data_IF_714445048777
#
_entry.id   IF_714445048777
#
_cell.length_a   1.000
_cell.length_b   1.000
_cell.length_c   1.000
_cell.angle_alpha   90.00
_cell.angle_beta   90.00
_cell.angle_gamma   90.00
#
_symmetry.space_group_name_H-M   'P 1'
#
loop_
_entity.id
_entity.type
_entity.pdbx_description
1 polymer ?
#
# COMPACT_ATOMS: atom_id res chain seq x y z
N UNK A 1 27.24 -5.97 -0.67
CA UNK A 1 26.11 -6.34 -1.70
C UNK A 1 24.83 -5.59 -0.67
N UNK A 2 23.89 -4.52 -1.51
CA UNK A 2 23.21 -3.82 -1.38
C UNK A 2 21.54 -4.75 -1.01
N UNK A 3 20.90 -3.54 -0.28
CA UNK A 3 19.49 -3.95 -0.69
C UNK A 3 18.71 -3.09 -1.17
N UNK A 4 17.56 -4.09 -1.87
CA UNK A 4 16.48 -3.23 -3.14
C UNK A 4 15.71 -3.48 -2.51
N UNK A 5 14.72 -2.51 -2.76
CA UNK A 5 13.41 -2.26 -2.72
C UNK A 5 12.40 -1.95 -3.65
N UNK A 6 11.72 -2.45 -4.43
CA UNK A 6 11.17 -2.34 -5.45
C UNK A 6 9.14 -2.36 -5.09
N UNK A 7 8.58 -0.85 -5.73
CA UNK A 7 7.41 -0.66 -5.21
C UNK A 7 6.70 -0.48 -6.51
N UNK A 8 5.72 -1.13 -6.77
CA UNK A 8 4.45 -1.74 -7.62
C UNK A 8 3.32 -1.57 -7.60
N UNK A 9 2.20 -1.03 -8.71
CA UNK A 9 1.05 -1.08 -8.70
C UNK A 9 0.62 -2.71 -8.67
N UNK A 10 -0.39 -2.75 -7.79
CA UNK A 10 -0.63 -4.33 -7.96
C UNK A 10 -2.03 -4.52 -7.59
N UNK A 11 -3.00 -5.83 -8.11
CA UNK A 11 -4.04 -5.26 -8.55
C UNK A 11 -5.25 -5.71 -6.87
N UNK A 12 -5.83 -4.37 -6.90
CA UNK A 12 -6.94 -4.23 -6.21
C UNK A 12 -8.44 -4.43 -6.37
N UNK A 13 -8.99 -5.33 -6.14
CA UNK A 13 -10.70 -5.59 -6.33
C UNK A 13 -11.31 -4.13 -5.64
N UNK A 14 -11.98 -4.26 -6.81
CA UNK A 14 -13.27 -2.94 -5.79
C UNK A 14 -14.18 -3.38 -6.40
N UNK A 15 -14.79 -3.60 -4.95
CA UNK A 15 -16.13 -4.48 -4.61
C UNK A 15 -17.57 -3.35 -5.01
N UNK A 16 -18.23 -4.11 -5.92
CA UNK A 16 -19.99 -3.42 -6.15
C UNK A 16 -20.25 -3.44 -4.82
N UNK A 17 -21.07 -2.05 -5.41
CA UNK A 17 -22.15 -1.51 -3.86
C UNK A 17 -23.28 -2.12 -4.31
N UNK A 18 -24.27 -1.73 -3.36
CA UNK A 18 -26.07 -2.15 -3.26
C UNK A 18 -26.27 -0.93 -4.39
N UNK A 19 -27.28 -0.89 -5.19
CA UNK A 19 -28.01 -0.67 -6.16
C UNK A 19 -28.53 0.86 -5.37
N UNK A 20 -27.92 1.83 -6.19
CA UNK A 20 -28.10 3.63 -5.58
C UNK A 20 -29.47 3.76 -6.59
N UNK A 21 -30.20 4.74 -6.11
CA UNK A 21 -31.19 5.13 -6.96
C UNK A 21 -31.23 7.01 -7.62
N UNK A 22 -30.96 6.83 -9.04
CA UNK A 22 -30.61 7.75 -9.70
C UNK A 22 -32.11 8.39 -9.93
N UNK A 23 -32.18 9.45 -10.99
CA UNK A 23 -33.48 10.37 -11.42
C UNK A 23 -34.18 9.33 -12.49
N UNK A 24 -33.08 8.76 -13.43
CA UNK A 24 -34.41 7.69 -13.89
C UNK A 24 -33.76 6.20 -13.97
N UNK A 25 -33.31 5.78 -13.03
CA UNK A 25 -33.51 4.20 -13.13
C UNK A 25 -32.21 3.47 -11.57
N UNK A 26 -31.58 2.75 -11.72
CA UNK A 26 -30.87 2.28 -10.46
C UNK A 26 -29.22 2.40 -11.27
N UNK A 27 -28.17 2.76 -10.61
CA UNK A 27 -27.09 2.73 -10.43
C UNK A 27 -26.02 1.56 -9.46
N UNK A 28 -25.07 0.66 -10.24
CA UNK A 28 -24.19 0.25 -8.84
C UNK A 28 -22.50 0.53 -9.06
N UNK A 29 -22.60 1.20 -8.11
CA UNK A 29 -21.30 1.97 -8.23
C UNK A 29 -19.99 0.99 -7.10
N UNK A 30 -18.85 1.39 -7.99
CA UNK A 30 -18.07 -0.01 -7.37
C UNK A 30 -17.07 1.12 -6.18
N UNK A 31 -16.39 0.90 -5.19
CA UNK A 31 -15.79 1.37 -4.14
C UNK A 31 -13.81 1.02 -4.93
N UNK A 32 -14.37 2.21 -5.57
CA UNK A 32 -12.93 2.75 -5.99
C UNK A 32 -11.93 3.71 -5.34
N UNK A 33 -12.42 3.24 -4.15
CA UNK A 33 -11.15 4.60 -2.81
C UNK A 33 -9.81 3.67 -2.81
N UNK A 34 -9.75 2.38 -2.55
CA UNK A 34 -8.96 1.78 -2.01
C UNK A 34 -8.06 1.12 -3.14
N UNK A 35 -6.47 0.54 -2.91
CA UNK A 35 -5.48 0.43 -3.80
C UNK A 35 -4.60 -0.06 -3.19
N UNK A 36 -3.57 -1.14 -3.96
CA UNK A 36 -2.99 -2.08 -3.39
C UNK A 36 -1.53 -1.67 -3.95
N UNK A 37 -0.15 -1.57 -3.57
CA UNK A 37 1.20 -1.41 -3.45
C UNK A 37 2.03 -2.85 -3.35
N UNK A 38 2.39 -3.95 -4.31
CA UNK A 38 3.22 -5.08 -4.09
C UNK A 38 4.17 -4.19 -3.76
N UNK A 39 5.22 -4.53 -2.56
CA UNK A 39 6.53 -4.17 -2.46
C UNK A 39 7.35 -5.66 -2.66
N UNK A 40 8.15 -5.69 -3.40
CA UNK A 40 9.68 -6.54 -3.56
C UNK A 40 10.76 -6.04 -2.82
N UNK A 41 11.48 -7.28 -2.50
CA UNK A 41 12.65 -6.83 -1.73
C UNK A 41 14.02 -7.78 -1.65
N UNK A 42 14.84 -7.31 -2.34
CA UNK A 42 15.85 -8.21 -2.44
C UNK A 42 17.30 -8.58 -1.79
N UNK A 43 18.19 -9.23 -1.76
CA UNK A 43 19.59 -8.67 -0.85
C UNK A 43 19.12 -8.62 0.44
N UNK A 44 18.18 -8.70 1.43
CA UNK A 44 17.33 -8.31 2.45
C UNK A 44 17.73 -9.61 3.65
N UNK A 45 18.54 -9.65 4.40
CA UNK A 45 18.43 -10.87 5.69
C UNK A 45 17.43 -10.14 6.52
N UNK A 46 16.30 -10.85 6.58
CA UNK A 46 14.68 -11.12 7.40
C UNK A 46 15.21 -10.94 8.84
N UNK A 47 16.11 -11.58 9.71
CA UNK A 47 16.48 -11.49 10.95
C UNK A 47 17.64 -10.53 11.39
N UNK A 48 17.69 -9.30 10.42
CA UNK A 48 18.31 -8.33 10.68
C UNK A 48 17.38 -6.75 10.37
N UNK A 49 16.80 -6.92 8.79
CA UNK A 49 16.24 -5.83 9.08
C UNK A 49 14.94 -5.78 8.43
N UNK A 50 14.17 -5.22 8.73
CA UNK A 50 12.62 -5.32 8.53
C UNK A 50 12.29 -4.12 7.43
N UNK A 51 11.29 -4.15 6.36
CA UNK A 51 11.23 -2.80 5.59
C UNK A 51 9.26 -2.93 6.50
N UNK A 52 9.01 -1.32 6.91
CA UNK A 52 7.85 -1.13 7.28
C UNK A 52 7.33 -0.17 6.16
N UNK A 53 5.97 0.13 6.43
CA UNK A 53 4.97 1.00 5.72
C UNK A 53 4.53 2.04 6.94
N UNK A 54 4.29 3.38 7.09
CA UNK A 54 3.81 4.03 8.27
C UNK A 54 4.05 3.57 9.86
N UNK A 55 6.07 3.21 9.75
CA UNK A 55 5.93 2.15 11.16
C UNK A 55 5.55 1.07 11.40
N UNK A 56 4.78 0.51 10.16
CA UNK A 56 4.53 -1.27 10.84
C UNK A 56 5.30 -1.65 9.93
N UNK A 57 5.63 -2.98 10.24
CA UNK A 57 6.69 -4.10 9.84
C UNK A 57 5.56 -5.49 8.67
N UNK A 58 6.53 -4.87 7.45
CA UNK A 58 5.43 -5.70 6.70
C UNK A 58 5.75 -7.19 6.99
N UNK A 59 4.71 -8.08 6.46
CA UNK A 59 4.65 -9.26 6.46
C UNK A 59 4.76 -10.12 5.52
N UNK A 60 6.67 -9.70 4.91
CA UNK A 60 7.47 -10.13 4.40
C UNK A 60 7.08 -11.74 3.62
N UNK A 61 7.23 -12.01 2.21
CA UNK A 61 6.66 -13.78 2.31
C UNK A 61 7.91 -14.28 1.38
N UNK A 62 8.48 -15.20 0.62
CA UNK A 62 9.12 -16.07 0.04
C UNK A 62 8.39 -15.97 -0.99
N UNK A 63 9.23 -15.74 -2.09
CA UNK A 63 8.68 -16.05 -3.75
C UNK A 63 9.09 -17.26 -4.00
N UNK A 64 9.98 -18.07 -3.31
CA UNK A 64 11.06 -19.75 -3.58
C UNK A 64 11.72 -19.16 -4.07
N UNK A 65 12.45 -17.91 -4.59
CA UNK A 65 13.92 -17.32 -5.12
C UNK A 65 14.45 -17.34 -4.02
N UNK A 66 15.66 -17.19 -3.88
CA UNK A 66 17.03 -16.73 -3.29
C UNK A 66 16.75 -15.86 -2.75
N UNK A 67 16.65 -15.04 -1.36
CA UNK A 67 16.73 -13.71 -1.03
C UNK A 67 15.78 -12.78 -1.58
N UNK A 68 15.02 -13.43 -2.38
CA UNK A 68 13.37 -12.49 -2.28
C UNK A 68 12.44 -12.80 -1.93
N UNK A 69 11.73 -11.71 -1.67
CA UNK A 69 10.03 -11.47 -0.77
C UNK A 69 9.27 -10.38 -0.99
N UNK A 70 8.29 -10.70 -1.02
CA UNK A 70 7.19 -9.86 -1.41
C UNK A 70 6.16 -9.60 -0.29
N UNK A 71 5.40 -8.50 -0.26
CA UNK A 71 3.93 -8.13 0.61
C UNK A 71 3.73 -7.46 -0.34
N UNK A 72 1.97 -7.13 0.23
CA UNK A 72 1.21 -6.16 -0.42
C UNK A 72 0.64 -5.23 0.58
N UNK A 73 0.50 -3.91 0.43
CA UNK A 73 0.47 -2.93 1.09
C UNK A 73 -0.89 -2.28 0.44
N UNK A 74 -1.95 -2.91 0.94
CA UNK A 74 -3.82 -2.10 1.31
C UNK A 74 -3.63 -0.74 1.94
N UNK A 75 -4.14 0.13 1.04
CA UNK A 75 -4.50 1.50 1.70
C UNK A 75 -5.87 2.33 0.74
N UNK A 76 -6.08 3.51 1.26
CA UNK A 76 -7.27 3.98 0.97
C UNK A 76 -6.63 5.12 0.08
N UNK A 77 -6.67 5.08 -1.20
CA UNK A 77 -6.42 6.67 -1.97
C UNK A 77 -6.87 7.54 -2.33
N UNK A 78 -8.10 7.64 -1.85
CA UNK A 78 -8.95 8.79 -1.95
C UNK A 78 -10.40 8.19 -1.33
N UNK A 79 -11.49 9.45 -1.11
CA UNK A 79 -12.62 9.05 -0.31
C UNK A 79 -13.72 9.46 -1.32
N UNK A 80 -14.35 8.78 -1.84
CA UNK A 80 -15.32 9.07 -2.89
C UNK A 80 -16.80 9.61 -1.56
N UNK A 81 -18.07 10.01 -1.80
CA UNK A 81 -18.96 10.22 -1.02
C UNK A 81 -19.57 9.12 -0.87
N UNK A 82 -19.28 7.98 -1.64
CA UNK A 82 -19.71 6.60 -1.25
C UNK A 82 -18.66 5.61 -1.52
N UNK A 83 -18.34 4.86 -0.41
CA UNK A 83 -17.36 3.71 -0.33
C UNK A 83 -17.54 2.93 0.79
N UNK A 84 -17.41 1.63 0.93
CA UNK A 84 -17.38 0.67 1.72
C UNK A 84 -16.48 1.43 2.40
N UNK A 85 -17.04 1.47 4.16
CA UNK A 85 -15.95 2.04 5.35
C UNK A 85 -15.82 3.28 5.29
N UNK A 86 -16.70 4.38 5.33
CA UNK A 86 -16.35 5.62 5.18
C UNK A 86 -15.73 6.49 6.21
N UNK A 87 -16.00 6.07 6.89
CA UNK A 87 -15.13 6.34 8.17
C UNK A 87 -13.45 6.13 8.69
N UNK A 88 -12.94 5.06 7.84
CA UNK A 88 -11.59 5.01 7.20
C UNK A 88 -11.07 5.88 6.48
N UNK A 89 -10.05 6.89 6.83
CA UNK A 89 -9.87 8.29 6.52
C UNK A 89 -8.53 7.89 5.46
N UNK A 90 -7.76 8.24 4.53
CA UNK A 90 -7.42 8.32 3.36
C UNK A 90 -5.77 7.94 4.26
N UNK A 91 -5.11 6.80 3.49
CA UNK A 91 -4.18 6.42 4.13
C UNK A 91 -2.34 6.94 3.01
N UNK A 92 -2.26 7.93 2.83
CA UNK A 92 -1.43 8.88 2.12
C UNK A 92 -0.70 9.57 2.65
N UNK A 93 0.82 9.84 2.47
CA UNK A 93 1.56 9.44 1.96
C UNK A 93 1.73 7.39 2.67
N UNK A 94 2.55 6.58 2.33
CA UNK A 94 2.76 5.91 2.47
C UNK A 94 4.15 6.11 2.40
N UNK A 95 4.66 5.94 3.99
CA UNK A 95 5.71 6.06 3.91
C UNK A 95 6.19 4.94 4.59
N UNK A 96 7.67 3.83 3.86
CA UNK A 96 8.30 3.36 3.44
C UNK A 96 9.46 3.85 4.12
N UNK A 97 10.48 2.61 5.28
CA UNK A 97 11.54 2.71 5.86
C UNK A 97 12.07 1.01 6.13
N UNK A 98 13.14 1.41 5.20
CA UNK A 98 14.47 -0.56 5.89
C UNK A 98 14.94 0.16 7.43
N UNK A 99 14.62 -0.61 8.36
CA UNK A 99 15.25 -0.47 9.67
C UNK A 99 16.11 -1.55 10.04
N UNK A 100 17.35 -1.50 10.25
CA UNK A 100 17.74 -2.09 10.91
C UNK A 100 17.52 -2.67 12.47
N UNK A 101 17.14 -3.35 12.94
CA UNK A 101 16.18 -4.20 14.09
C UNK A 101 17.25 -4.02 14.82
N UNK A 102 18.43 -4.88 14.90
CA UNK A 102 19.70 -4.53 16.01
C UNK A 102 20.13 -3.24 16.49
N UNK A 103 20.47 -2.00 15.35
CA UNK A 103 20.49 -0.87 16.13
C UNK A 103 19.47 0.28 16.36
N UNK A 104 18.11 -0.31 15.77
CA UNK A 104 17.03 0.49 15.61
C UNK A 104 16.99 1.76 15.08
N UNK A 105 18.14 1.77 13.87
CA UNK A 105 17.71 2.82 12.68
C UNK A 105 17.50 2.36 11.57
N UNK A 106 16.44 3.61 10.80
CA UNK A 106 16.45 4.05 9.16
C UNK A 106 17.79 3.62 8.55
N UNK A 107 18.10 3.00 7.49
CA UNK A 107 18.77 2.95 6.76
C UNK A 107 18.75 3.75 5.86
N UNK A 108 17.31 4.13 5.35
CA UNK A 108 16.68 4.97 4.26
C UNK A 108 15.70 4.28 3.66
N UNK A 109 14.32 5.08 3.14
CA UNK A 109 13.31 5.19 3.22
C UNK A 109 12.42 6.22 1.42
N UNK A 110 11.15 5.86 1.08
CA UNK A 110 10.98 6.51 0.30
C UNK A 110 9.62 7.24 0.96
N UNK A 111 8.45 8.12 -0.03
CA UNK A 111 7.30 8.44 0.74
C UNK A 111 6.61 8.24 -1.08
N UNK A 112 5.78 7.11 -0.93
CA UNK A 112 4.64 7.20 -1.80
C UNK A 112 3.73 7.86 -1.78
N UNK A 113 3.45 8.97 -2.71
CA UNK A 113 2.12 9.77 -2.86
C UNK A 113 1.12 9.38 -4.32
N UNK A 114 0.08 8.98 -3.53
CA UNK A 114 -1.08 8.92 -4.67
C UNK A 114 -1.75 9.77 -5.45
N UNK A 115 -1.77 10.75 -4.40
CA UNK A 115 -2.46 11.94 -5.32
C UNK A 115 -1.47 12.91 -4.94
N UNK A 116 -0.83 13.88 -5.96
CA UNK A 116 -0.24 15.12 -6.33
C UNK A 116 0.16 15.58 -4.81
N UNK A 117 1.09 16.14 -4.13
CA UNK A 117 1.15 16.81 -3.20
C UNK A 117 0.79 18.34 -2.81
N UNK A 118 0.62 18.63 -4.00
CA UNK A 118 -0.46 20.12 -4.46
C UNK A 118 -1.79 19.75 -5.06
N UNK A 119 -2.76 18.68 -4.77
CA UNK A 119 -4.23 19.04 -5.17
C UNK A 119 -4.24 18.69 -6.29
N UNK A 120 -3.59 17.75 -7.41
CA UNK A 120 -3.99 17.80 -7.99
C UNK A 120 -4.16 16.26 -8.55
N UNK A 121 -5.67 15.59 -9.18
CA UNK A 121 -6.13 14.61 -9.45
C UNK A 121 -6.31 14.52 -11.00
#
# INVERSE_FOLDING_TARGET
>A
RGIDVELRCALEPWHVMGEDGTAGGTARYVDSSLERVQVKVSGMAPERFALTCNGRSLPLQSTGRNGELVAGVRFRAWQPPRCLHPHVPLHAPLVFDLVDTWSSRSLGGCEYHVTHPGGRA
#
